data_IF_770850334894
#
_entry.id   IF_770850334894
#
_cell.length_a   1.000
_cell.length_b   1.000
_cell.length_c   1.000
_cell.angle_alpha   90.00
_cell.angle_beta   90.00
_cell.angle_gamma   90.00
#
_symmetry.space_group_name_H-M   'P 1'
#
loop_
_entity.id
_entity.type
_entity.pdbx_description
1 polymer ?
#
# COMPACT_ATOMS: atom_id res chain seq x y z
N UNK A 1 2.24 -32.10 53.25
CA UNK A 1 1.30 -30.55 53.13
C UNK A 1 2.22 -29.22 52.27
N UNK A 2 1.79 -29.42 51.56
CA UNK A 2 2.69 -28.51 50.35
C UNK A 2 1.76 -27.94 49.29
N UNK A 3 0.92 -27.00 49.47
CA UNK A 3 0.18 -26.43 48.26
C UNK A 3 0.75 -25.72 47.78
N UNK A 4 1.19 -25.67 46.24
CA UNK A 4 1.76 -25.06 45.27
C UNK A 4 0.91 -24.97 44.42
N UNK A 5 -0.21 -23.51 44.51
CA UNK A 5 -0.82 -22.97 43.93
C UNK A 5 -0.88 -22.81 42.59
N UNK A 6 -0.54 -23.39 41.57
CA UNK A 6 -0.77 -23.06 40.51
C UNK A 6 -1.23 -21.93 39.58
N UNK A 7 -0.97 -20.70 39.34
CA UNK A 7 -1.78 -19.49 39.30
C UNK A 7 -2.64 -19.76 37.89
N UNK A 8 -3.30 -20.22 37.33
CA UNK A 8 -4.20 -20.37 36.06
C UNK A 8 -4.24 -18.90 35.78
N UNK A 9 -3.26 -18.29 35.54
CA UNK A 9 -3.47 -17.02 34.28
C UNK A 9 -3.89 -17.78 33.09
N UNK A 10 -5.03 -18.77 32.65
CA UNK A 10 -5.63 -19.21 31.71
C UNK A 10 -5.55 -17.36 31.19
N UNK A 11 -4.95 -16.62 31.17
CA UNK A 11 -5.29 -15.68 30.06
C UNK A 11 -5.52 -16.18 28.72
N UNK A 12 -6.66 -16.83 28.06
CA UNK A 12 -6.98 -17.08 27.30
C UNK A 12 -7.14 -15.47 26.09
N UNK A 13 -5.51 -14.71 25.47
CA UNK A 13 -5.58 -14.27 24.70
C UNK A 13 -6.26 -14.89 23.63
N UNK A 14 -7.60 -14.12 24.20
CA UNK A 14 -8.34 -14.17 23.02
C UNK A 14 -7.57 -13.31 21.59
N UNK A 15 -7.42 -13.90 20.68
CA UNK A 15 -6.52 -13.73 19.58
C UNK A 15 -7.65 -12.82 18.93
N UNK A 16 -8.12 -11.70 19.23
CA UNK A 16 -8.84 -10.61 18.33
C UNK A 16 -8.03 -10.12 17.08
N UNK A 17 -7.82 -11.45 16.43
CA UNK A 17 -7.60 -10.86 14.54
C UNK A 17 -9.01 -10.58 14.44
N UNK A 18 -9.41 -9.34 14.60
CA UNK A 18 -10.00 -8.73 13.94
C UNK A 18 -9.38 -8.46 12.76
N UNK A 19 -9.46 -9.63 11.66
CA UNK A 19 -9.25 -9.45 10.52
C UNK A 19 -9.80 -8.68 10.16
N UNK A 20 -9.44 -7.50 9.29
CA UNK A 20 -9.93 -6.71 8.34
C UNK A 20 -10.40 -7.29 7.24
N UNK A 21 -11.65 -7.54 7.50
CA UNK A 21 -12.74 -7.72 5.86
C UNK A 21 -12.36 -6.73 5.13
N UNK A 22 -11.72 -7.42 3.91
CA UNK A 22 -12.10 -6.46 2.67
C UNK A 22 -13.76 -6.54 2.10
N UNK A 23 -14.31 -5.19 2.83
CA UNK A 23 -15.63 -5.05 2.15
C UNK A 23 -15.78 -4.22 0.98
N UNK A 24 -16.73 -4.36 0.17
CA UNK A 24 -16.83 -3.55 -0.77
C UNK A 24 -16.71 -1.74 -0.79
N UNK A 25 -17.70 -1.39 0.45
CA UNK A 25 -17.48 -0.03 0.44
C UNK A 25 -16.24 0.50 0.97
N UNK A 26 -15.01 -0.58 1.57
CA UNK A 26 -13.74 -0.11 1.47
C UNK A 26 -13.02 -0.31 -0.16
N UNK A 27 -13.52 -1.32 -0.94
CA UNK A 27 -12.63 -0.96 -2.37
C UNK A 27 -13.42 0.33 -3.07
N UNK A 28 -14.41 0.74 -2.90
CA UNK A 28 -15.56 1.58 -3.63
C UNK A 28 -14.96 2.47 -2.91
N UNK A 29 -14.48 3.06 -1.76
CA UNK A 29 -14.05 4.55 -1.16
C UNK A 29 -12.45 4.75 -1.82
N UNK A 30 -11.63 3.27 -2.50
CA UNK A 30 -10.15 3.88 -2.88
C UNK A 30 -10.51 3.66 -4.14
N UNK A 31 -11.39 3.41 -4.77
CA UNK A 31 -11.57 3.54 -6.45
C UNK A 31 -12.49 4.55 -6.46
N UNK A 32 -13.16 5.55 -5.89
CA UNK A 32 -13.85 6.78 -5.54
C UNK A 32 -12.55 7.95 -6.03
N UNK A 33 -11.57 7.76 -4.83
CA UNK A 33 -10.60 8.83 -4.84
C UNK A 33 -9.50 8.44 -6.03
N UNK A 34 -8.99 7.33 -6.07
CA UNK A 34 -7.68 7.18 -7.42
C UNK A 34 -8.86 7.60 -8.59
N UNK A 35 -10.19 7.20 -8.91
CA UNK A 35 -10.74 7.11 -10.23
C UNK A 35 -11.66 8.88 -10.70
N UNK A 36 -11.06 9.53 -8.90
CA UNK A 36 -11.61 11.12 -9.17
C UNK A 36 -11.21 12.16 -10.47
N UNK A 37 -12.22 12.73 -10.62
CA UNK A 37 -11.52 14.06 -11.55
C UNK A 37 -10.33 15.01 -11.12
N UNK A 38 -10.50 14.94 -10.27
CA UNK A 38 -9.22 15.66 -8.99
C UNK A 38 -8.03 15.14 -9.51
N UNK A 39 -7.97 13.78 -9.54
CA UNK A 39 -6.50 13.17 -10.12
C UNK A 39 -6.17 13.04 -11.65
N UNK A 40 -7.24 13.76 -12.93
CA UNK A 40 -7.01 13.96 -14.13
C UNK A 40 -6.54 12.98 -14.94
N UNK A 41 -7.07 11.58 -14.27
CA UNK A 41 -6.57 10.52 -14.99
C UNK A 41 -4.66 10.15 -15.20
N UNK A 42 -4.46 10.49 -13.84
CA UNK A 42 -2.69 9.79 -13.57
C UNK A 42 -2.12 10.09 -14.12
N UNK A 43 -1.77 10.46 -15.34
CA UNK A 43 -0.47 9.90 -16.20
C UNK A 43 0.68 10.35 -15.42
N UNK A 44 1.32 9.53 -16.14
CA UNK A 44 2.96 9.39 -15.48
C UNK A 44 3.59 10.33 -15.85
N UNK A 45 4.91 10.84 -14.44
CA UNK A 45 5.24 11.85 -14.44
C UNK A 45 4.70 13.15 -14.31
N UNK A 46 3.26 13.31 -14.59
CA UNK A 46 2.59 14.44 -13.70
C UNK A 46 2.64 14.98 -12.28
N UNK A 47 2.04 15.60 -11.93
CA UNK A 47 1.78 16.34 -10.58
C UNK A 47 0.41 15.22 -10.08
N UNK A 48 -0.45 14.74 -10.84
CA UNK A 48 -1.80 14.02 -10.82
C UNK A 48 -1.21 12.70 -10.34
N UNK A 49 -0.54 11.85 -11.11
CA UNK A 49 0.50 10.68 -10.78
C UNK A 49 0.94 10.41 -9.09
N UNK A 50 1.41 11.93 -8.89
CA UNK A 50 2.44 11.89 -7.39
C UNK A 50 1.16 12.48 -6.51
N UNK A 51 0.34 12.84 -6.71
CA UNK A 51 -1.14 12.63 -5.90
C UNK A 51 -1.25 12.08 -5.37
N UNK A 52 -2.00 10.92 -6.43
CA UNK A 52 -2.24 9.44 -6.73
C UNK A 52 -1.45 8.32 -5.62
N UNK A 53 0.34 8.74 -6.10
CA UNK A 53 1.00 7.91 -5.03
C UNK A 53 1.28 8.18 -3.57
N UNK A 54 1.19 9.83 -3.28
CA UNK A 54 1.23 10.14 -2.21
C UNK A 54 -0.41 9.21 -1.63
N UNK A 55 -1.34 8.94 -2.04
CA UNK A 55 -2.50 8.65 -1.51
C UNK A 55 -2.47 7.43 -0.98
N UNK A 56 -1.55 6.63 -2.00
CA UNK A 56 -1.24 5.04 -1.31
C UNK A 56 -0.27 5.08 -0.57
N UNK A 57 1.30 5.49 -0.47
CA UNK A 57 1.81 5.87 0.25
C UNK A 57 1.23 6.09 2.09
N UNK A 58 1.21 6.72 1.94
CA UNK A 58 0.15 7.42 2.87
C UNK A 58 -0.90 6.19 3.60
N UNK A 59 -1.62 5.57 3.20
CA UNK A 59 -2.53 4.41 3.24
C UNK A 59 -1.78 2.91 3.62
N UNK A 60 -0.04 2.74 3.27
CA UNK A 60 0.43 2.10 3.52
C UNK A 60 0.96 2.39 4.76
N UNK A 61 1.49 3.51 5.00
CA UNK A 61 2.00 4.17 6.05
C UNK A 61 0.73 3.93 7.22
N UNK A 62 -0.61 4.19 7.07
CA UNK A 62 -1.53 4.11 7.93
C UNK A 62 -1.41 2.66 8.28
N UNK A 63 -1.35 1.41 7.27
CA UNK A 63 -1.14 0.00 7.63
C UNK A 63 -0.58 -0.52 8.66
N UNK A 64 0.82 0.42 8.78
CA UNK A 64 1.77 0.18 9.74
C UNK A 64 2.75 -0.64 8.45
N UNK A 65 2.76 -0.78 7.21
CA UNK A 65 3.34 -1.08 6.85
C UNK A 65 5.22 0.09 6.64
N UNK A 66 6.05 -1.05 6.46
CA UNK A 66 7.48 -0.61 6.05
C UNK A 66 7.78 0.01 4.87
N UNK A 67 7.90 1.32 4.71
CA UNK A 67 8.31 2.32 3.55
C UNK A 67 9.33 2.26 2.95
N UNK A 68 9.77 1.82 1.64
CA UNK A 68 10.91 0.73 1.56
C UNK A 68 11.42 2.13 0.52
N UNK A 69 12.57 2.19 -0.34
CA UNK A 69 13.67 3.07 -1.05
C UNK A 69 13.38 4.76 -0.59
N UNK A 70 13.04 5.71 -0.89
CA UNK A 70 13.10 6.97 -0.68
C UNK A 70 11.84 7.26 0.08
N UNK A 71 11.43 6.89 1.21
CA UNK A 71 10.44 7.30 2.47
C UNK A 71 9.20 6.80 1.73
N UNK A 72 9.14 5.34 0.82
CA UNK A 72 7.91 4.14 0.05
C UNK A 72 8.10 5.15 -1.68
N UNK A 73 8.82 5.83 -1.94
CA UNK A 73 8.47 6.42 -3.32
C UNK A 73 9.96 6.17 -4.24
N UNK A 74 9.95 5.04 -5.08
CA UNK A 74 11.03 4.53 -6.23
C UNK A 74 11.10 5.43 -7.05
N UNK A 75 11.88 6.55 -7.41
CA UNK A 75 11.68 6.98 -8.51
C UNK A 75 12.30 6.48 -9.73
N UNK A 76 11.85 6.38 -11.50
CA UNK A 76 12.53 5.80 -12.30
C UNK A 76 12.60 6.79 -13.88
N UNK A 77 13.16 6.67 -14.65
CA UNK A 77 13.21 7.43 -15.82
C UNK A 77 12.69 6.59 -16.65
N UNK A 78 11.61 7.29 -17.76
CA UNK A 78 11.25 6.74 -18.73
C UNK A 78 10.83 7.86 -20.04
N UNK A 79 11.13 6.90 -21.54
CA UNK A 79 11.22 8.32 -22.39
C UNK A 79 9.79 8.17 -22.64
N UNK A 80 8.89 9.22 -22.43
CA UNK A 80 7.53 10.23 -23.12
C UNK A 80 7.38 10.67 -25.08
N UNK A 81 6.66 10.65 -25.17
CA UNK A 81 6.12 11.30 -26.82
C UNK A 81 6.30 12.73 -26.68
N UNK A 82 6.79 13.60 -25.22
CA UNK A 82 7.39 14.65 -25.01
C UNK A 82 9.44 14.92 -24.76
N UNK A 83 9.51 13.51 -24.76
CA UNK A 83 10.96 13.18 -24.16
C UNK A 83 11.35 12.51 -22.59
N UNK A 84 12.27 12.04 -22.58
CA UNK A 84 12.25 11.74 -20.98
C UNK A 84 11.53 12.71 -19.88
N UNK A 85 11.22 11.71 -19.25
CA UNK A 85 10.35 11.79 -17.87
C UNK A 85 10.58 11.14 -16.44
N UNK A 86 10.55 11.53 -15.47
CA UNK A 86 10.11 10.72 -14.61
C UNK A 86 9.23 10.56 -14.10
N UNK A 87 9.02 9.08 -13.53
CA UNK A 87 7.78 8.71 -12.92
C UNK A 87 8.33 8.05 -11.30
N UNK A 88 7.71 6.95 -10.57
CA UNK A 88 7.56 7.02 -9.35
C UNK A 88 6.97 5.65 -9.17
N UNK A 89 7.30 4.53 -8.84
CA UNK A 89 6.42 3.45 -7.78
C UNK A 89 6.25 3.59 -6.44
N UNK A 90 5.41 3.13 -5.69
CA UNK A 90 4.82 3.08 -4.69
C UNK A 90 5.31 1.67 -3.89
N UNK A 91 6.23 1.22 -2.91
CA UNK A 91 6.59 0.59 -2.38
C UNK A 91 6.45 0.16 -1.13
N UNK A 92 6.18 -0.74 -0.32
CA UNK A 92 6.27 -0.74 1.16
C UNK A 92 6.39 -2.41 1.49
N UNK A 93 6.90 -2.67 2.40
CA UNK A 93 7.08 -3.83 3.22
C UNK A 93 6.31 -4.42 4.75
N UNK A 94 5.66 -5.41 4.45
CA UNK A 94 5.31 -6.38 5.68
C UNK A 94 6.25 -7.34 6.03
N UNK A 95 6.66 -7.17 7.46
CA UNK A 95 7.86 -8.17 7.63
C UNK A 95 6.96 -9.72 7.67
N UNK A 96 7.42 -10.54 7.09
CA UNK A 96 6.70 -11.97 8.01
C UNK A 96 7.47 -12.73 8.98
N UNK A 97 6.26 -13.20 9.86
CA UNK A 97 6.85 -13.61 11.30
C UNK A 97 7.03 -15.21 11.48
N UNK A 98 6.82 -15.87 10.47
CA UNK A 98 7.83 -17.00 10.13
C UNK A 98 9.03 -16.82 9.72
N UNK A 99 10.08 -17.69 11.47
CA UNK A 99 11.07 -17.38 11.33
C UNK A 99 12.19 -18.26 10.17
N UNK A 100 11.20 -19.21 9.96
CA UNK A 100 12.06 -20.18 9.24
C UNK A 100 11.50 -19.49 7.67
N UNK A 101 10.60 -19.12 7.00
CA UNK A 101 10.18 -18.81 5.94
C UNK A 101 10.71 -16.89 5.81
N UNK A 102 11.18 -16.52 6.48
CA UNK A 102 11.50 -14.68 6.99
C UNK A 102 12.07 -14.57 5.67
N UNK A 103 12.96 -15.33 4.62
CA UNK A 103 14.02 -15.06 3.46
C UNK A 103 13.26 -14.97 2.59
N UNK A 104 11.83 -15.66 2.37
CA UNK A 104 11.50 -15.68 1.28
C UNK A 104 10.41 -14.28 1.40
N UNK A 105 10.02 -13.63 -0.18
CA UNK A 105 9.18 -12.87 0.08
C UNK A 105 8.09 -12.89 -1.39
N UNK A 106 6.86 -12.23 -1.31
CA UNK A 106 5.96 -12.51 -1.99
C UNK A 106 5.48 -11.32 -2.22
N UNK A 107 5.68 -10.79 -3.94
CA UNK A 107 5.69 -9.23 -4.53
C UNK A 107 4.08 -9.50 -4.84
N UNK A 108 3.47 -8.55 -4.36
CA UNK A 108 2.01 -8.34 -5.12
C UNK A 108 2.24 -6.82 -5.57
N UNK A 109 1.67 -6.90 -6.75
CA UNK A 109 1.98 -5.68 -6.95
C UNK A 109 0.55 -5.26 -8.70
N UNK A 110 0.27 -3.59 -8.66
CA UNK A 110 -0.65 -3.12 -9.42
C UNK A 110 0.09 -1.79 -10.39
N UNK A 111 -0.61 -1.60 -11.16
CA UNK A 111 -0.60 -0.43 -11.36
C UNK A 111 -1.60 0.68 -10.96
N UNK A 112 -1.44 2.58 -10.74
CA UNK A 112 -1.80 2.98 -10.16
C UNK A 112 -2.01 4.20 -11.15
N UNK A 113 -0.72 4.83 -12.37
CA UNK A 113 -1.44 5.64 -12.93
C UNK A 113 -2.26 5.14 -14.46
N UNK A 114 -2.31 5.79 -15.44
CA UNK A 114 -3.64 6.20 -16.49
C UNK A 114 -3.10 7.12 -17.56
N UNK A 115 -3.78 6.78 -18.93
CA UNK A 115 -3.26 7.86 -19.39
C UNK A 115 -3.39 9.48 -19.47
N UNK A 116 -3.81 9.88 -18.54
CA UNK A 116 -4.61 11.17 -18.01
C UNK A 116 -5.57 11.73 -18.78
N UNK A 117 -5.76 12.51 -19.13
CA UNK A 117 -7.13 13.23 -19.64
C UNK A 117 -7.24 12.95 -21.36
N UNK A 118 -8.30 12.31 -21.63
CA UNK A 118 -8.97 11.91 -22.60
C UNK A 118 -9.07 13.82 -23.20
N UNK A 119 -8.35 13.93 -24.19
CA UNK A 119 -8.80 14.72 -24.81
C UNK A 119 -9.35 14.59 -26.26
N UNK A 120 -10.56 14.52 -25.97
CA UNK A 120 -12.11 14.45 -26.68
C UNK A 120 -12.16 15.47 -28.08
N UNK A 121 -11.93 15.48 -29.47
CA UNK A 121 -12.05 16.54 -29.96
C UNK A 121 -13.07 16.91 -30.31
#
# INVERSE_FOLDING_TARGET
>A
MRVRLFTAIVLAALSLHAGSQITEKMLQQHIRVLASDSLQGRKSGTEYERKAAVYIRNYFQKLGLKLLADSGFQSFAYTGLSGPKVSQNVIAFLEGSDPVLRQECVVIGAHYDHIGKARFP
#
